data_IF_974132003591
#
_entry.id   IF_974132003591
#
_cell.length_a   1.000
_cell.length_b   1.000
_cell.length_c   1.000
_cell.angle_alpha   90.00
_cell.angle_beta   90.00
_cell.angle_gamma   90.00
#
_symmetry.space_group_name_H-M   'P 1'
#
loop_
_entity.id
_entity.type
_entity.pdbx_description
1 polymer ?
#
# COMPACT_ATOMS: atom_id res chain seq x y z
N UNK A 1 62.71 -50.24 17.26
CA UNK A 1 61.20 -50.20 18.10
C UNK A 1 60.94 -48.57 17.95
N UNK A 2 60.32 -48.42 17.25
CA UNK A 2 58.96 -48.19 17.71
C UNK A 2 58.07 -46.82 17.70
N UNK A 3 58.39 -46.09 16.79
CA UNK A 3 57.59 -44.68 16.78
C UNK A 3 56.71 -44.50 15.29
N UNK A 4 56.32 -45.26 14.93
CA UNK A 4 55.36 -45.19 13.20
C UNK A 4 54.00 -45.32 13.66
N UNK A 5 54.00 -45.29 15.52
CA UNK A 5 52.45 -45.31 15.94
C UNK A 5 51.45 -43.72 16.07
N UNK A 6 52.48 -43.11 16.37
CA UNK A 6 52.09 -41.64 16.66
C UNK A 6 51.60 -40.67 15.77
N UNK A 7 52.58 -41.03 14.13
CA UNK A 7 52.42 -39.77 13.25
C UNK A 7 50.76 -40.21 12.47
N UNK A 8 50.29 -41.30 12.34
CA UNK A 8 49.34 -41.94 11.96
C UNK A 8 48.01 -41.50 12.76
N UNK A 9 48.05 -40.98 14.03
CA UNK A 9 47.19 -40.28 15.16
C UNK A 9 47.15 -39.17 15.21
N UNK A 10 48.76 -38.22 15.04
CA UNK A 10 48.26 -36.81 14.89
C UNK A 10 47.83 -35.99 13.53
N UNK A 11 48.38 -37.24 12.24
CA UNK A 11 47.25 -36.90 11.08
C UNK A 11 45.57 -36.91 11.25
N UNK A 12 45.50 -37.75 11.84
CA UNK A 12 44.09 -37.81 12.11
C UNK A 12 42.92 -36.40 12.70
N UNK A 13 43.91 -36.21 14.07
CA UNK A 13 43.12 -35.15 14.86
C UNK A 13 43.38 -33.56 13.83
N UNK A 14 44.44 -33.68 12.56
CA UNK A 14 44.60 -32.60 12.22
C UNK A 14 43.29 -32.63 10.79
N UNK A 15 42.94 -33.40 11.03
CA UNK A 15 41.74 -33.73 9.39
C UNK A 15 40.61 -33.50 10.28
N UNK A 16 40.44 -34.16 11.58
CA UNK A 16 39.20 -33.84 12.29
C UNK A 16 38.78 -32.05 13.17
N UNK A 17 40.08 -31.78 13.18
CA UNK A 17 40.08 -30.38 13.15
C UNK A 17 39.92 -29.57 11.99
N UNK A 18 40.20 -29.75 10.93
CA UNK A 18 39.99 -29.24 9.73
C UNK A 18 38.62 -29.44 9.34
N UNK A 19 38.06 -30.72 9.30
CA UNK A 19 36.35 -30.68 9.21
C UNK A 19 35.73 -29.95 10.02
N UNK A 20 35.82 -29.77 11.70
CA UNK A 20 35.35 -28.51 12.40
C UNK A 20 35.43 -27.21 12.18
N UNK A 21 36.46 -26.66 11.91
CA UNK A 21 36.51 -25.36 11.48
C UNK A 21 36.04 -25.26 9.77
N UNK A 22 35.76 -26.55 8.92
CA UNK A 22 35.06 -26.32 7.64
C UNK A 22 33.70 -26.14 7.90
N UNK A 23 33.17 -27.26 9.43
CA UNK A 23 31.67 -27.25 9.76
C UNK A 23 30.84 -25.70 10.34
N UNK A 24 32.41 -25.11 11.16
CA UNK A 24 32.12 -23.69 11.66
C UNK A 24 31.91 -22.57 10.57
N UNK A 25 32.62 -22.66 10.06
CA UNK A 25 32.90 -21.77 8.85
C UNK A 25 31.40 -21.79 8.24
N UNK A 26 31.13 -23.11 7.73
CA UNK A 26 30.09 -23.26 7.23
C UNK A 26 28.49 -22.89 7.48
N UNK A 27 28.60 -23.06 8.85
CA UNK A 27 27.75 -22.37 10.00
C UNK A 27 27.70 -20.79 10.09
N UNK A 28 28.91 -20.49 10.41
CA UNK A 28 28.86 -19.00 9.99
C UNK A 28 28.03 -18.12 8.70
N UNK A 29 28.54 -19.00 7.76
CA UNK A 29 28.03 -18.29 6.46
C UNK A 29 26.46 -18.54 6.23
N UNK A 30 26.06 -19.59 6.61
CA UNK A 30 24.47 -19.74 6.95
C UNK A 30 23.78 -18.79 7.48
N UNK A 31 23.94 -18.54 8.56
CA UNK A 31 23.96 -17.66 9.76
C UNK A 31 23.74 -15.92 8.98
N UNK A 32 24.55 -15.57 8.41
CA UNK A 32 24.98 -14.81 7.68
C UNK A 32 24.11 -14.39 6.96
N UNK A 33 23.76 -15.55 5.99
CA UNK A 33 22.62 -15.49 4.89
C UNK A 33 21.10 -15.23 5.63
N UNK A 34 20.82 -16.00 6.70
CA UNK A 34 19.80 -15.89 7.46
C UNK A 34 18.69 -14.25 7.89
N UNK A 35 20.27 -13.90 8.93
CA UNK A 35 20.93 -13.02 8.78
C UNK A 35 20.19 -11.87 7.93
N UNK A 36 20.98 -11.60 6.72
CA UNK A 36 20.50 -10.62 6.05
C UNK A 36 19.01 -10.85 5.16
N UNK A 37 18.74 -11.95 5.12
CA UNK A 37 17.09 -12.28 4.19
C UNK A 37 15.80 -11.93 5.66
N UNK A 38 16.66 -11.80 6.97
CA UNK A 38 15.60 -11.34 7.95
C UNK A 38 15.57 -9.60 8.14
N UNK A 39 16.94 -9.41 7.86
CA UNK A 39 16.82 -7.88 7.96
C UNK A 39 16.05 -7.18 6.60
N UNK A 40 16.42 -7.91 5.55
CA UNK A 40 15.66 -7.44 4.42
C UNK A 40 13.97 -7.58 4.79
N UNK A 41 13.64 -8.85 5.79
CA UNK A 41 12.15 -8.58 5.77
C UNK A 41 12.02 -7.58 6.37
N UNK A 42 12.90 -7.29 7.72
CA UNK A 42 12.63 -6.13 8.88
C UNK A 42 12.67 -4.50 7.55
N UNK A 43 13.28 -4.37 7.04
CA UNK A 43 13.54 -3.36 6.29
C UNK A 43 12.61 -2.74 5.42
N UNK A 44 12.10 -3.61 4.70
CA UNK A 44 11.14 -3.19 3.56
C UNK A 44 10.00 -2.65 3.97
N UNK A 45 9.54 -3.05 4.99
CA UNK A 45 8.20 -2.57 5.81
C UNK A 45 8.18 -1.17 6.31
N UNK A 46 9.44 -0.40 6.57
CA UNK A 46 9.49 0.44 6.73
C UNK A 46 8.96 1.65 5.75
N UNK A 47 8.96 1.20 4.74
CA UNK A 47 8.13 2.28 3.91
C UNK A 47 6.63 2.57 4.01
N UNK A 48 6.18 1.47 4.24
CA UNK A 48 4.84 1.24 4.44
C UNK A 48 4.01 2.05 4.73
N UNK A 49 4.69 2.87 5.85
CA UNK A 49 4.35 3.92 6.64
C UNK A 49 4.38 5.18 5.96
N UNK A 50 5.08 5.79 5.15
CA UNK A 50 5.26 7.25 4.72
C UNK A 50 4.92 6.60 2.78
N UNK A 51 4.22 5.38 2.46
CA UNK A 51 3.15 5.13 1.69
C UNK A 51 1.94 5.05 1.56
N UNK A 52 1.39 4.94 3.20
CA UNK A 52 0.36 4.56 3.68
C UNK A 52 0.20 6.51 3.90
N UNK A 53 0.78 7.31 4.85
CA UNK A 53 0.25 8.63 4.84
C UNK A 53 0.05 9.36 2.94
N UNK A 54 0.73 9.16 2.05
CA UNK A 54 0.67 9.45 1.09
C UNK A 54 -0.74 8.91 0.58
N UNK A 55 -0.97 7.57 0.22
CA UNK A 55 -2.24 7.71 -0.41
C UNK A 55 -3.16 7.89 0.77
N UNK A 56 -3.44 7.99 2.36
CA UNK A 56 -4.64 8.59 2.79
C UNK A 56 -4.93 10.34 2.76
N UNK A 57 -3.75 11.20 2.28
CA UNK A 57 -3.39 12.44 1.74
C UNK A 57 -3.79 12.70 0.39
N UNK A 58 -3.62 11.88 -0.38
CA UNK A 58 -4.06 11.97 -2.23
C UNK A 58 -6.09 11.47 -1.68
N UNK A 59 -6.15 10.40 -0.85
CA UNK A 59 -7.53 10.05 -0.81
C UNK A 59 -8.52 11.25 -0.12
N UNK A 60 -7.70 11.90 0.88
CA UNK A 60 -9.04 12.74 1.41
C UNK A 60 -9.32 13.92 0.94
N UNK A 61 -9.01 14.17 -0.32
CA UNK A 61 -9.52 15.62 -1.22
C UNK A 61 -10.90 14.76 -1.24
N UNK A 62 -11.05 13.52 -2.45
CA UNK A 62 -11.82 12.57 -3.01
C UNK A 62 -13.10 12.60 -2.26
N UNK A 63 -12.87 11.99 -1.18
CA UNK A 63 -13.55 11.58 -0.03
C UNK A 63 -14.41 12.85 0.83
N UNK A 64 -13.58 14.01 1.00
CA UNK A 64 -13.75 15.29 1.34
C UNK A 64 -14.63 15.97 0.27
N UNK A 65 -14.33 16.22 -0.95
CA UNK A 65 -15.82 16.46 -1.77
C UNK A 65 -16.94 15.96 -2.10
N UNK A 66 -16.75 14.68 -1.80
CA UNK A 66 -17.92 14.05 -2.12
C UNK A 66 -19.12 14.27 -0.93
N UNK A 67 -18.53 14.18 0.71
CA UNK A 67 -19.22 14.98 1.62
C UNK A 67 -19.70 15.83 2.11
N UNK A 68 -18.99 16.97 1.29
CA UNK A 68 -18.93 18.47 1.00
C UNK A 68 -20.28 18.65 -0.02
N UNK A 69 -20.10 18.07 -0.88
CA UNK A 69 -21.58 17.86 -2.29
C UNK A 69 -22.70 17.55 -1.55
N UNK A 70 -22.56 16.63 -0.44
CA UNK A 70 -24.01 15.69 0.01
C UNK A 70 -24.61 16.55 0.93
N UNK A 71 -23.50 17.48 1.50
CA UNK A 71 -24.17 18.26 2.70
C UNK A 71 -24.46 20.01 2.01
N UNK A 72 -23.85 20.72 1.39
CA UNK A 72 -24.30 21.74 0.36
C UNK A 72 -25.35 21.73 0.03
N UNK A 73 -25.08 20.58 -0.91
CA UNK A 73 -26.58 20.60 -1.89
C UNK A 73 -27.15 19.83 -2.26
N UNK A 74 -27.03 18.88 -1.40
CA UNK A 74 -27.90 17.24 -1.30
C UNK A 74 -28.02 16.28 -2.29
N UNK A 75 -26.61 16.50 -3.10
CA UNK A 75 -26.32 15.58 -3.98
C UNK A 75 -24.85 15.10 -3.93
N UNK A 76 -24.50 14.42 -4.10
CA UNK A 76 -22.68 13.35 -3.80
C UNK A 76 -22.22 14.22 -4.85
N UNK A 77 -22.57 14.10 -6.34
CA UNK A 77 -21.90 14.07 -7.85
C UNK A 77 -22.17 16.01 -8.35
N UNK A 78 -21.29 16.39 -8.57
CA UNK A 78 -21.79 17.92 -9.64
C UNK A 78 -22.01 17.60 -10.94
N UNK A 79 -23.19 18.17 -11.62
CA UNK A 79 -23.14 17.80 -12.55
C UNK A 79 -22.48 18.93 -13.95
N UNK A 80 -21.72 18.20 -14.39
CA UNK A 80 -20.88 18.71 -15.94
C UNK A 80 -21.93 19.96 -16.29
N UNK A 81 -20.95 21.25 -16.37
CA UNK A 81 -21.18 22.38 -17.05
C UNK A 81 -20.35 22.91 -18.59
N UNK A 82 -19.72 21.86 -18.58
CA UNK A 82 -18.79 21.57 -19.57
C UNK A 82 -19.11 22.44 -20.52
N UNK A 83 -20.42 22.03 -21.33
CA UNK A 83 -21.10 22.08 -22.45
C UNK A 83 -21.99 23.19 -21.94
N UNK A 84 -22.76 24.07 -23.45
CA UNK A 84 -23.86 25.18 -23.42
C UNK A 84 -24.81 24.93 -22.54
N UNK A 85 -24.83 23.47 -23.18
CA UNK A 85 -26.42 22.91 -23.10
C UNK A 85 -26.71 22.60 -21.45
N UNK A 86 -25.35 21.95 -21.16
CA UNK A 86 -25.39 21.79 -19.56
C UNK A 86 -26.12 22.79 -19.00
N UNK A 87 -25.12 23.80 -19.11
CA UNK A 87 -25.39 24.96 -18.72
C UNK A 87 -26.70 25.11 -18.64
N UNK A 88 -27.72 25.49 -20.02
CA UNK A 88 -28.08 26.13 -19.81
C UNK A 88 -29.77 24.99 -19.24
N UNK A 89 -29.73 23.80 -18.77
CA UNK A 89 -30.39 22.97 -18.12
C UNK A 89 -30.10 23.29 -16.55
N UNK A 90 -28.66 23.66 -16.26
CA UNK A 90 -28.78 23.90 -15.00
C UNK A 90 -29.19 24.91 -14.37
N UNK A 91 -29.04 26.16 -15.26
CA UNK A 91 -30.19 27.63 -14.95
C UNK A 91 -31.37 27.15 -14.96
N UNK A 92 -32.02 26.48 -16.02
CA UNK A 92 -33.47 25.52 -16.14
C UNK A 92 -34.19 25.17 -14.91
N UNK A 93 -33.41 24.29 -14.66
CA UNK A 93 -33.69 23.47 -13.14
C UNK A 93 -33.32 24.13 -12.12
N UNK A 94 -32.61 25.58 -11.77
CA UNK A 94 -32.49 26.15 -10.63
C UNK A 94 -33.59 27.30 -10.49
N UNK A 95 -34.16 27.66 -11.89
CA UNK A 95 -34.95 28.91 -12.26
C UNK A 95 -36.47 28.04 -11.31
N UNK A 96 -36.69 26.75 -11.80
CA UNK A 96 -37.72 25.76 -11.63
C UNK A 96 -37.97 25.48 -9.83
N UNK A 97 -36.88 24.77 -8.94
CA UNK A 97 -37.15 24.83 -8.09
C UNK A 97 -36.44 25.07 -7.01
N UNK A 98 -35.60 26.34 -7.62
CA UNK A 98 -34.11 27.19 -6.84
C UNK A 98 -32.97 25.88 -6.85
N UNK A 99 -33.27 24.83 -6.34
CA UNK A 99 -31.84 23.73 -6.45
C UNK A 99 -31.92 23.01 -7.50
N UNK A 100 -30.84 23.29 -8.40
CA UNK A 100 -30.87 22.10 -9.72
C UNK A 100 -30.33 21.02 -9.56
N UNK A 101 -30.34 20.05 -8.37
CA UNK A 101 -29.98 18.86 -7.91
C UNK A 101 -31.13 18.42 -7.41
N UNK A 102 -32.54 19.03 -7.44
CA UNK A 102 -33.43 18.75 -6.73
C UNK A 102 -34.59 18.12 -8.07
N UNK A 103 -34.93 17.37 -8.49
CA UNK A 103 -35.56 16.95 -9.87
C UNK A 103 -37.14 17.18 -10.02
N UNK A 104 -37.63 18.05 -10.83
CA UNK A 104 -39.21 17.88 -10.72
C UNK A 104 -39.51 16.60 -12.08
N UNK A 105 -40.39 15.94 -11.19
CA UNK A 105 -40.89 14.55 -12.59
C UNK A 105 -42.65 15.51 -12.94
N UNK A 106 -43.52 14.27 -13.29
CA UNK A 106 -44.62 14.58 -13.64
C UNK A 106 -45.56 15.03 -12.45
N UNK A 107 -45.28 15.11 -11.07
CA UNK A 107 -46.01 15.61 -9.70
C UNK A 107 -45.81 16.96 -9.67
N UNK A 108 -45.16 17.80 -10.06
CA UNK A 108 -44.93 19.04 -10.36
C UNK A 108 -46.12 19.35 -11.11
N UNK A 109 -46.66 18.96 -11.90
CA UNK A 109 -47.67 19.34 -13.31
C UNK A 109 -49.24 19.12 -12.76
N UNK A 110 -49.86 20.19 -12.57
CA UNK A 110 -51.28 19.65 -11.94
C UNK A 110 -51.78 19.12 -12.88
N UNK A 111 -52.88 18.41 -12.06
CA UNK A 111 -54.61 17.40 -12.71
C UNK A 111 -55.24 18.38 -13.02
N UNK A 112 -54.94 19.15 -14.35
CA UNK A 112 -56.05 19.77 -15.03
C UNK A 112 -56.13 19.04 -16.43
#
# INVERSE_FOLDING_TARGET
>A
MHNRFNFKFLKNEEVEVMQLLSTVILYKKKLNIEYKIFLFFKMWFEILPSFGIICVVMAVPHASAYLINNLLVGNMYRRTLLEKDNRRQYLRDRRLTGNPYKVQGLEAIPDE
#
